data_IF_665752836943
#
_entry.id   IF_665752836943
#
_cell.length_a   1.000
_cell.length_b   1.000
_cell.length_c   1.000
_cell.angle_alpha   90.00
_cell.angle_beta   90.00
_cell.angle_gamma   90.00
#
_symmetry.space_group_name_H-M   'P 1'
#
loop_
_entity.id
_entity.type
_entity.pdbx_description
1 polymer ?
#
# COMPACT_ATOMS: atom_id res chain seq x y z
N UNK A 1 -4.85 -10.14 -38.68
CA UNK A 1 -3.47 -10.31 -37.57
C UNK A 1 -4.17 -10.62 -36.19
N UNK A 2 -3.78 -11.81 -35.69
CA UNK A 2 -4.38 -12.27 -34.27
C UNK A 2 -4.06 -11.38 -33.00
N UNK A 3 -5.68 -10.69 -32.16
CA UNK A 3 -5.20 -10.20 -31.15
C UNK A 3 -5.01 -11.21 -30.15
N UNK A 4 -3.99 -11.99 -29.83
CA UNK A 4 -3.97 -12.80 -28.41
C UNK A 4 -3.40 -11.98 -27.09
N UNK A 5 -4.22 -12.67 -26.48
CA UNK A 5 -4.61 -11.94 -25.05
C UNK A 5 -3.64 -11.63 -23.83
N UNK A 6 -3.17 -10.69 -23.44
CA UNK A 6 -2.73 -10.01 -21.94
C UNK A 6 -3.26 -10.88 -20.88
N UNK A 7 -2.43 -12.42 -20.52
CA UNK A 7 -2.75 -12.82 -19.57
C UNK A 7 -2.46 -12.16 -18.10
N UNK A 8 -2.48 -11.34 -17.66
CA UNK A 8 -2.48 -10.83 -16.28
C UNK A 8 -3.30 -11.54 -15.18
N UNK A 9 -2.03 -12.13 -14.56
CA UNK A 9 -2.28 -13.71 -13.64
C UNK A 9 -2.09 -12.59 -12.34
N UNK A 10 -2.68 -11.77 -11.81
CA UNK A 10 -3.21 -11.21 -10.35
C UNK A 10 -3.74 -11.93 -9.74
N UNK A 11 -2.98 -12.72 -8.68
CA UNK A 11 -3.60 -13.59 -7.54
C UNK A 11 -3.96 -12.45 -6.19
N UNK A 12 -5.14 -12.29 -6.22
CA UNK A 12 -4.78 -11.32 -4.51
C UNK A 12 -4.90 -12.77 -3.37
N UNK A 13 -4.00 -13.11 -3.16
CA UNK A 13 -4.24 -13.44 -1.67
C UNK A 13 -4.50 -12.85 -0.41
N UNK A 14 -5.86 -12.77 -0.60
CA UNK A 14 -6.33 -11.77 0.48
C UNK A 14 -6.34 -12.30 2.19
N UNK A 15 -5.79 -12.31 2.74
CA UNK A 15 -5.31 -12.92 3.63
C UNK A 15 -6.10 -11.70 4.75
N UNK A 16 -7.41 -11.69 5.02
CA UNK A 16 -8.47 -11.15 6.08
C UNK A 16 -8.16 -11.69 7.35
N UNK A 17 -7.05 -10.87 8.28
CA UNK A 17 -6.98 -11.17 9.71
C UNK A 17 -7.92 -9.87 10.32
N UNK A 18 -9.05 -10.07 10.10
CA UNK A 18 -10.21 -9.25 10.62
C UNK A 18 -10.22 -9.27 12.49
N UNK A 19 -9.14 -8.05 12.67
CA UNK A 19 -9.18 -8.45 14.07
C UNK A 19 -10.51 -7.22 14.64
N UNK A 20 -10.97 -8.53 15.74
CA UNK A 20 -12.48 -8.34 16.31
C UNK A 20 -12.55 -6.64 16.67
N UNK A 21 -13.52 -5.89 16.08
CA UNK A 21 -13.43 -4.75 16.84
C UNK A 21 -14.41 -4.97 18.16
N UNK A 22 -13.40 -4.68 19.20
CA UNK A 22 -14.31 -4.30 20.34
C UNK A 22 -15.45 -2.95 20.75
N UNK A 23 -16.13 -3.20 21.18
CA UNK A 23 -17.05 -1.85 21.69
C UNK A 23 -16.71 -1.66 22.78
N UNK A 24 -15.26 -0.71 23.03
CA UNK A 24 -15.05 0.19 24.10
C UNK A 24 -15.69 1.37 23.91
N UNK A 25 -15.62 1.75 25.12
CA UNK A 25 -16.34 3.12 25.15
C UNK A 25 -15.31 4.01 24.43
N UNK A 26 -15.61 4.48 24.18
CA UNK A 26 -14.51 5.74 22.67
C UNK A 26 -14.34 7.20 23.46
N UNK A 27 -14.56 7.17 24.75
CA UNK A 27 -14.45 8.66 25.30
C UNK A 27 -13.68 7.96 26.77
N UNK A 28 -12.35 9.23 26.38
CA UNK A 28 -11.46 9.38 27.94
C UNK A 28 -11.47 10.63 28.86
N UNK A 29 -11.19 10.19 29.88
CA UNK A 29 -11.37 11.43 31.05
C UNK A 29 -10.50 12.12 31.39
N UNK A 30 -9.26 11.79 30.71
CA UNK A 30 -8.27 12.50 30.77
C UNK A 30 -7.28 12.81 29.35
N UNK A 31 -6.74 13.60 29.21
CA UNK A 31 -5.88 13.62 27.88
C UNK A 31 -5.12 12.07 28.17
N UNK A 32 -4.00 11.62 28.72
CA UNK A 32 -3.49 10.32 28.72
C UNK A 32 -4.26 9.20 28.33
N UNK A 33 -5.71 9.44 28.57
CA UNK A 33 -6.52 8.37 28.43
C UNK A 33 -7.13 8.60 26.83
N UNK A 34 -6.65 9.90 26.30
CA UNK A 34 -7.43 9.77 25.11
C UNK A 34 -6.12 9.04 24.20
N UNK A 35 -4.98 8.54 24.60
CA UNK A 35 -4.50 7.89 23.52
C UNK A 35 -4.81 6.13 24.07
N UNK A 36 -4.60 6.18 25.51
CA UNK A 36 -4.52 4.42 25.67
C UNK A 36 -6.15 3.96 25.34
N UNK A 37 -6.91 4.56 25.06
CA UNK A 37 -8.72 3.96 24.39
C UNK A 37 -8.50 4.58 23.12
N UNK A 38 -7.31 5.39 22.45
CA UNK A 38 -7.65 5.74 20.86
C UNK A 38 -7.46 3.55 19.93
N UNK A 39 -7.29 4.39 18.78
CA UNK A 39 -7.77 2.77 18.00
C UNK A 39 -6.48 3.02 17.67
N UNK A 40 -5.86 1.54 17.37
CA UNK A 40 -4.45 1.45 16.32
C UNK A 40 -4.86 0.63 15.39
N UNK A 41 -4.43 0.45 13.73
CA UNK A 41 -4.89 0.19 13.20
C UNK A 41 -3.25 -0.14 12.37
N UNK A 42 -3.57 -1.32 11.69
CA UNK A 42 -2.55 -1.58 10.39
C UNK A 42 -2.97 -2.36 9.30
N UNK A 43 -2.64 -1.58 8.00
CA UNK A 43 -3.39 -2.37 7.08
C UNK A 43 -1.43 -3.49 6.44
N UNK A 44 -1.57 -4.43 5.90
CA UNK A 44 -0.47 -4.72 5.11
C UNK A 44 -1.00 -5.36 3.83
N UNK A 45 -0.57 -4.90 2.79
CA UNK A 45 -0.70 -5.22 1.42
C UNK A 45 0.12 -5.65 0.72
N UNK A 46 0.37 -7.34 0.75
CA UNK A 46 1.80 -7.37 -0.72
C UNK A 46 0.81 -8.17 -1.42
N UNK A 47 1.27 -7.86 -3.22
CA UNK A 47 1.38 -8.05 -4.49
C UNK A 47 2.56 -8.33 -5.06
N UNK A 48 2.07 -9.69 -5.85
CA UNK A 48 3.01 -10.46 -7.07
C UNK A 48 1.99 -9.79 -8.18
N UNK A 49 3.53 -9.22 -9.25
CA UNK A 49 2.22 -9.32 -10.23
C UNK A 49 3.75 -9.63 -11.28
N UNK A 50 3.23 -10.37 -12.63
CA UNK A 50 4.48 -10.71 -13.40
C UNK A 50 3.31 -10.56 -15.03
N UNK A 51 4.01 -9.79 -15.56
CA UNK A 51 3.91 -9.33 -16.97
C UNK A 51 4.49 -10.00 -18.02
N UNK A 52 4.01 -10.39 -19.13
CA UNK A 52 4.76 -10.84 -20.41
C UNK A 52 3.82 -9.80 -21.18
N UNK A 53 5.03 -9.29 -22.30
CA UNK A 53 4.77 -8.75 -23.20
C UNK A 53 4.79 -9.35 -24.97
N UNK A 54 4.29 -10.14 -25.59
CA UNK A 54 5.15 -10.35 -26.48
C UNK A 54 5.84 -9.83 -27.70
N UNK A 55 5.69 -8.08 -27.59
CA UNK A 55 6.60 -7.27 -28.22
C UNK A 55 7.75 -6.84 -27.50
N UNK A 56 8.13 -7.66 -26.15
CA UNK A 56 9.32 -7.40 -25.23
C UNK A 56 9.85 -8.85 -25.63
N UNK A 57 11.67 -8.57 -25.26
CA UNK A 57 11.94 -9.98 -25.24
C UNK A 57 12.01 -10.15 -23.54
N UNK A 58 11.17 -9.46 -22.51
CA UNK A 58 11.75 -9.67 -21.13
C UNK A 58 10.20 -9.74 -20.39
N UNK A 59 10.05 -10.06 -19.56
CA UNK A 59 8.78 -10.38 -18.80
C UNK A 59 9.39 -10.04 -17.64
N UNK A 60 8.38 -9.10 -16.97
CA UNK A 60 8.43 -8.37 -15.89
C UNK A 60 7.95 -8.67 -14.48
N UNK A 61 8.37 -8.47 -13.48
CA UNK A 61 7.91 -9.18 -12.45
C UNK A 61 8.49 -8.01 -10.66
N UNK A 62 7.41 -7.88 -10.68
CA UNK A 62 6.99 -7.14 -9.55
C UNK A 62 6.50 -7.32 -8.00
N UNK A 63 7.21 -6.91 -7.28
CA UNK A 63 7.15 -7.87 -5.35
C UNK A 63 7.04 -6.49 -4.32
N UNK A 64 5.52 -6.22 -4.58
CA UNK A 64 5.32 -4.80 -3.87
C UNK A 64 4.57 -5.07 -2.19
N UNK A 65 5.06 -4.11 -1.25
CA UNK A 65 4.43 -4.75 -0.06
C UNK A 65 4.32 -3.23 0.42
N UNK A 66 2.97 -2.90 0.52
CA UNK A 66 1.92 -1.77 1.26
C UNK A 66 1.72 -1.39 2.71
N UNK A 67 2.40 -0.62 3.16
CA UNK A 67 2.24 -1.01 4.97
C UNK A 67 1.49 0.30 5.36
N UNK A 68 0.11 0.25 5.91
CA UNK A 68 -0.48 1.44 6.18
C UNK A 68 -0.72 1.47 7.84
N UNK A 69 -0.29 2.45 8.63
CA UNK A 69 -0.55 2.89 9.51
C UNK A 69 -1.47 3.45 10.08
N UNK A 70 -2.83 3.67 11.24
CA UNK A 70 -3.64 4.52 11.70
C UNK A 70 -3.94 4.69 12.85
N UNK A 71 -3.71 6.13 13.47
CA UNK A 71 -3.81 6.16 14.65
C UNK A 71 -5.14 6.87 15.35
N UNK A 72 -6.12 6.73 15.74
CA UNK A 72 -7.14 7.73 16.09
C UNK A 72 -7.04 7.63 17.54
N UNK A 73 -7.30 9.10 18.06
CA UNK A 73 -7.57 8.98 19.82
C UNK A 73 -9.12 8.97 20.33
N UNK A 74 -9.54 8.20 20.98
CA UNK A 74 -10.67 8.98 21.87
C UNK A 74 -11.00 9.82 22.13
N UNK A 75 -12.12 10.06 22.23
CA UNK A 75 -13.05 11.48 22.21
C UNK A 75 -12.44 12.23 24.09
N UNK A 76 -11.84 12.98 24.03
CA UNK A 76 -11.63 14.09 25.49
C UNK A 76 -12.31 15.07 25.52
N UNK A 77 -13.59 15.48 26.47
CA UNK A 77 -14.17 16.53 26.10
C UNK A 77 -14.94 17.11 24.83
N UNK A 78 -15.06 15.90 23.75
CA UNK A 78 -15.51 16.29 22.26
C UNK A 78 -14.38 16.19 21.43
N UNK A 79 -13.32 16.46 21.73
CA UNK A 79 -12.13 16.61 20.88
C UNK A 79 -11.38 15.23 20.71
N UNK A 80 -10.97 15.02 19.47
CA UNK A 80 -10.68 13.28 18.93
C UNK A 80 -9.29 13.60 17.51
N UNK A 81 -8.30 12.99 17.47
CA UNK A 81 -7.58 13.27 16.25
C UNK A 81 -7.38 11.89 15.38
N UNK A 82 -7.08 12.06 14.05
CA UNK A 82 -6.67 10.96 13.46
C UNK A 82 -5.16 11.22 12.75
N UNK A 83 -4.11 10.57 12.55
CA UNK A 83 -3.43 10.66 11.69
C UNK A 83 -3.48 9.44 10.62
N UNK A 84 -2.91 9.24 9.52
CA UNK A 84 -3.21 7.78 9.06
C UNK A 84 -1.81 8.54 7.93
N UNK A 85 -1.54 7.36 7.18
CA UNK A 85 -0.26 7.28 6.45
C UNK A 85 0.49 6.01 5.98
N UNK A 86 1.04 5.67 4.74
CA UNK A 86 1.26 4.45 3.73
C UNK A 86 2.63 4.44 3.06
N UNK A 87 3.57 3.50 3.52
CA UNK A 87 4.59 3.38 2.47
C UNK A 87 4.22 1.75 1.73
N UNK A 88 4.94 2.46 0.67
CA UNK A 88 4.99 1.73 -0.60
C UNK A 88 6.41 0.65 -0.74
N UNK A 89 6.67 -0.12 -0.22
CA UNK A 89 8.14 -0.66 -0.38
C UNK A 89 8.15 -1.64 -1.67
N UNK A 90 9.47 -1.49 -2.78
CA UNK A 90 9.65 -2.94 -3.55
C UNK A 90 10.58 -3.86 -3.54
N UNK A 91 10.62 -5.11 -3.56
CA UNK A 91 11.65 -5.93 -2.96
C UNK A 91 12.66 -6.36 -4.38
N UNK A 92 12.28 -5.64 -5.35
CA UNK A 92 12.64 -5.99 -6.72
C UNK A 92 12.45 -5.23 -8.28
N UNK A 93 13.32 -4.29 -7.74
CA UNK A 93 12.51 -2.94 -8.62
C UNK A 93 13.16 -3.23 -10.36
N UNK A 94 14.56 -4.18 -10.19
CA UNK A 94 15.27 -3.67 -11.23
C UNK A 94 14.55 -4.43 -13.27
N UNK A 95 13.75 -5.49 -12.78
CA UNK A 95 13.08 -6.45 -13.33
C UNK A 95 11.86 -5.86 -13.94
N UNK A 96 11.66 -4.52 -13.77
CA UNK A 96 9.97 -3.81 -14.22
C UNK A 96 10.19 -2.15 -14.76
N UNK A 97 8.97 -1.90 -14.97
CA UNK A 97 9.22 -0.33 -15.89
C UNK A 97 8.29 0.52 -14.69
N UNK A 98 8.64 1.02 -13.44
CA UNK A 98 7.38 1.76 -12.06
C UNK A 98 6.90 2.71 -12.66
N UNK A 99 7.64 3.56 -14.23
CA UNK A 99 7.06 4.79 -14.51
C UNK A 99 7.85 5.65 -13.50
N UNK A 100 8.51 5.39 -12.43
CA UNK A 100 9.06 6.72 -11.41
C UNK A 100 10.47 6.99 -12.10
N UNK A 101 11.17 6.46 -12.61
CA UNK A 101 12.49 6.85 -12.88
C UNK A 101 12.47 7.18 -14.82
N UNK A 102 12.00 8.55 -14.52
CA UNK A 102 12.35 9.54 -16.31
C UNK A 102 13.24 9.69 -16.52
N UNK A 103 14.54 8.79 -16.57
CA UNK A 103 16.28 9.06 -17.17
C UNK A 103 16.00 8.29 -18.34
N UNK A 104 16.80 8.88 -19.22
CA UNK A 104 17.35 8.36 -20.95
C UNK A 104 18.11 7.56 -20.31
N UNK A 105 18.65 6.60 -19.83
CA UNK A 105 19.81 5.88 -19.16
C UNK A 105 19.10 4.94 -18.78
N UNK A 106 17.72 4.70 -18.26
CA UNK A 106 16.96 3.56 -17.42
C UNK A 106 16.84 2.49 -18.21
N UNK A 107 16.98 1.48 -17.89
CA UNK A 107 17.36 -0.43 -18.27
C UNK A 107 15.48 -0.40 -18.26
N UNK A 108 15.01 0.20 -17.27
CA UNK A 108 13.88 -0.52 -17.21
C UNK A 108 12.71 -0.11 -18.70
N UNK A 109 13.14 0.75 -19.58
CA UNK A 109 12.06 0.63 -20.87
C UNK A 109 12.59 -0.72 -21.35
N UNK A 110 13.22 -1.43 -21.28
CA UNK A 110 13.32 -2.75 -22.04
C UNK A 110 12.21 -3.67 -21.33
N UNK A 111 11.62 -3.66 -20.00
CA UNK A 111 10.44 -3.96 -19.31
C UNK A 111 9.23 -4.05 -19.23
N UNK A 112 7.93 -4.99 -19.38
CA UNK A 112 6.85 -4.20 -19.32
C UNK A 112 6.61 -3.65 -18.31
N UNK A 113 5.52 -2.43 -18.50
CA UNK A 113 5.13 -1.38 -17.83
C UNK A 113 4.43 -1.85 -16.26
N UNK A 114 4.67 -1.91 -15.20
CA UNK A 114 4.25 -2.80 -14.12
C UNK A 114 4.06 -1.25 -12.85
N UNK A 115 2.95 0.18 -12.82
CA UNK A 115 3.24 0.99 -12.34
C UNK A 115 2.72 1.12 -10.86
N UNK A 116 3.47 0.22 -10.06
CA UNK A 116 3.99 0.04 -8.63
C UNK A 116 4.55 1.09 -8.29
N UNK A 117 4.57 2.54 -7.67
CA UNK A 117 5.82 3.63 -7.77
C UNK A 117 5.59 3.43 -6.36
N UNK A 118 7.61 3.60 -5.70
CA UNK A 118 7.85 3.21 -4.56
C UNK A 118 7.19 4.37 -3.19
N UNK A 119 7.01 4.85 -2.22
CA UNK A 119 7.03 5.94 -1.41
C UNK A 119 6.72 5.98 -0.39
N UNK A 120 6.42 6.82 0.14
CA UNK A 120 5.32 7.58 1.64
C UNK A 120 4.68 8.54 1.22
N UNK A 121 3.62 8.18 1.93
CA UNK A 121 2.63 8.68 2.11
C UNK A 121 2.01 9.12 3.28
N UNK A 122 1.35 10.45 3.18
CA UNK A 122 0.35 10.98 4.41
C UNK A 122 -0.82 11.13 3.80
N UNK A 123 -2.38 10.09 4.17
CA UNK A 123 -3.67 10.36 3.96
C UNK A 123 -4.27 10.95 4.41
N UNK A 124 -4.09 11.35 5.33
CA UNK A 124 -5.60 11.81 6.65
C UNK A 124 -4.80 12.62 8.11
N UNK A 125 -4.77 13.38 7.87
CA UNK A 125 -5.04 13.95 9.41
C UNK A 125 -5.87 14.91 9.85
N UNK A 126 -5.98 15.00 11.25
CA UNK A 126 -7.58 15.96 11.49
C UNK A 126 -7.67 15.96 13.10
N UNK A 127 -7.78 16.87 13.65
CA UNK A 127 -8.61 16.69 14.65
C UNK A 127 -9.80 17.34 15.13
#
# INVERSE_FOLDING_TARGET
MKRTATSCYILPLLLCAAGAAQATDHTANSFTEMFTKGKAGIDLRYRYEHVSDDALDRSGMANTLRSRLTLETAAWYGVSGLIEGDNVWDFESDNYNSLEHRGRNNKQWRYPVIADPTGTGLNQVWL
#
